data_IF_093716631439
#
_entry.id   IF_093716631439
#
_cell.length_a   1.000
_cell.length_b   1.000
_cell.length_c   1.000
_cell.angle_alpha   90.00
_cell.angle_beta   90.00
_cell.angle_gamma   90.00
#
_symmetry.space_group_name_H-M   'P 1'
#
loop_
_entity.id
_entity.type
_entity.pdbx_description
1 polymer ?
#
# COMPACT_ATOMS: atom_id res chain seq x y z
N UNK A 1 -40.19 -30.03 -19.20
CA UNK A 1 -39.32 -30.40 -19.76
C UNK A 1 -37.99 -29.40 -19.17
N UNK A 2 -37.04 -29.88 -18.00
CA UNK A 2 -36.90 -29.41 -17.25
C UNK A 2 -34.77 -29.23 -17.78
N UNK A 3 -34.96 -27.95 -17.78
CA UNK A 3 -32.96 -27.95 -18.12
C UNK A 3 -32.35 -27.26 -16.59
N UNK A 4 -31.99 -28.36 -16.42
CA UNK A 4 -30.98 -28.16 -15.31
C UNK A 4 -29.32 -27.34 -15.53
N UNK A 5 -29.48 -26.04 -15.26
CA UNK A 5 -28.65 -25.26 -15.24
C UNK A 5 -27.16 -25.56 -14.71
N UNK A 6 -26.23 -26.45 -14.44
CA UNK A 6 -25.16 -26.72 -13.92
C UNK A 6 -24.18 -25.52 -13.87
N UNK A 7 -24.02 -25.04 -12.56
CA UNK A 7 -22.81 -23.44 -12.59
C UNK A 7 -21.98 -24.51 -11.74
N UNK A 8 -20.46 -24.90 -13.02
CA UNK A 8 -19.47 -24.81 -12.51
C UNK A 8 -19.10 -24.01 -11.82
N UNK A 9 -18.11 -23.98 -10.89
CA UNK A 9 -17.47 -23.31 -10.19
C UNK A 9 -15.87 -23.43 -10.32
N UNK A 10 -15.54 -22.75 -10.78
CA UNK A 10 -13.97 -22.54 -11.24
C UNK A 10 -13.07 -22.37 -9.50
N UNK A 11 -12.97 -23.18 -8.99
CA UNK A 11 -11.76 -22.89 -8.06
C UNK A 11 -10.33 -22.50 -8.18
N UNK A 12 -10.33 -21.23 -8.67
CA UNK A 12 -9.01 -21.16 -8.74
C UNK A 12 -7.78 -20.89 -7.62
N UNK A 13 -6.88 -22.41 -7.80
CA UNK A 13 -6.23 -22.35 -6.81
C UNK A 13 -5.19 -21.51 -6.95
N UNK A 14 -4.68 -20.15 -6.18
CA UNK A 14 -3.13 -19.62 -5.86
C UNK A 14 -2.41 -20.77 -5.53
N UNK A 15 -1.55 -20.96 -6.01
CA UNK A 15 -0.65 -21.79 -5.60
C UNK A 15 0.57 -20.49 -5.61
N UNK A 16 0.96 -20.21 -4.16
CA UNK A 16 1.81 -19.49 -3.91
C UNK A 16 3.73 -20.25 -3.56
N UNK A 17 4.27 -20.05 -4.46
CA UNK A 17 5.87 -20.59 -4.72
C UNK A 17 6.64 -20.57 -2.95
N UNK A 18 7.04 -21.73 -2.26
CA UNK A 18 7.62 -21.50 -1.25
C UNK A 18 8.98 -20.69 -2.02
N UNK A 19 9.34 -19.65 -1.41
CA UNK A 19 10.74 -19.22 -2.23
C UNK A 19 12.04 -19.61 -1.25
N UNK A 20 12.76 -20.71 -1.00
CA UNK A 20 13.93 -20.74 0.02
C UNK A 20 14.62 -20.29 0.05
N UNK A 21 14.95 -18.99 0.96
CA UNK A 21 16.18 -18.36 1.09
C UNK A 21 17.27 -19.84 1.32
N UNK A 22 18.40 -18.94 0.41
CA UNK A 22 19.59 -19.37 0.43
C UNK A 22 20.31 -18.18 1.18
N UNK A 23 21.00 -18.16 2.13
CA UNK A 23 22.08 -17.34 3.02
C UNK A 23 23.39 -17.51 2.09
N UNK A 24 23.74 -16.54 1.33
CA UNK A 24 24.97 -16.47 0.84
C UNK A 24 25.48 -15.10 2.36
N UNK A 25 26.92 -15.97 2.71
CA UNK A 25 27.78 -15.52 3.46
C UNK A 25 28.74 -15.22 2.60
N UNK A 26 29.30 -13.32 2.36
CA UNK A 26 29.84 -12.30 2.15
C UNK A 26 31.43 -12.64 2.70
N UNK A 27 32.51 -13.01 2.31
CA UNK A 27 33.94 -12.92 3.09
C UNK A 27 34.08 -11.32 3.85
N UNK A 28 34.27 -11.10 4.91
CA UNK A 28 35.04 -9.90 5.72
C UNK A 28 36.12 -9.65 4.76
N UNK A 29 36.23 -8.65 3.97
CA UNK A 29 37.84 -8.06 3.77
C UNK A 29 38.31 -7.43 5.21
N UNK A 30 39.67 -7.51 5.50
CA UNK A 30 40.33 -6.74 6.61
C UNK A 30 40.95 -5.90 6.02
N UNK A 31 40.87 -3.94 6.73
CA UNK A 31 41.84 -2.80 6.81
C UNK A 31 42.89 -2.89 6.64
N UNK A 32 43.81 -3.00 5.35
CA UNK A 32 45.33 -2.87 5.44
C UNK A 32 45.58 -1.39 5.96
N UNK A 33 46.53 -1.60 7.20
CA UNK A 33 47.06 -0.05 7.49
C UNK A 33 48.09 0.12 6.78
N UNK A 34 48.41 1.67 6.63
CA UNK A 34 49.35 2.10 5.80
C UNK A 34 49.88 3.32 6.78
N UNK A 35 50.81 3.13 7.29
CA UNK A 35 51.53 3.87 7.72
C UNK A 35 52.41 5.18 6.82
N UNK A 36 51.72 6.23 7.04
CA UNK A 36 52.70 7.30 6.41
C UNK A 36 53.39 8.52 7.24
N UNK A 37 54.89 8.54 7.25
CA UNK A 37 54.99 9.69 8.12
C UNK A 37 55.15 11.16 7.06
N UNK A 38 54.73 12.20 7.66
CA UNK A 38 55.21 13.33 7.05
C UNK A 38 55.85 14.24 8.07
N UNK A 39 56.46 14.57 7.33
CA UNK A 39 57.50 15.94 7.77
C UNK A 39 56.46 16.88 7.99
N UNK A 40 57.14 17.93 9.20
CA UNK A 40 56.55 19.61 9.05
C UNK A 40 57.13 20.36 8.31
N UNK A 41 56.22 21.26 7.70
CA UNK A 41 56.50 22.23 7.18
C UNK A 41 55.41 23.18 7.82
N UNK A 42 55.33 25.05 7.97
CA UNK A 42 54.81 25.90 8.68
C UNK A 42 54.59 26.64 7.59
N UNK A 43 53.34 26.44 6.89
CA UNK A 43 52.62 27.70 6.27
C UNK A 43 51.57 28.25 6.78
N UNK A 44 50.96 29.03 7.45
CA UNK A 44 49.62 29.33 7.98
C UNK A 44 48.70 29.28 6.25
N UNK A 45 47.72 28.92 6.40
CA UNK A 45 46.35 28.62 4.98
C UNK A 45 44.95 29.04 6.13
N UNK A 46 44.69 30.01 6.05
CA UNK A 46 43.25 29.27 6.59
C UNK A 46 42.36 28.19 6.07
N UNK A 47 42.21 27.60 7.14
CA UNK A 47 41.45 26.37 7.26
C UNK A 47 39.86 26.60 7.11
N UNK A 48 39.37 26.82 6.41
CA UNK A 48 37.80 26.62 5.61
C UNK A 48 37.71 25.48 6.21
N UNK A 49 36.42 25.97 7.63
CA UNK A 49 36.14 24.47 7.98
C UNK A 49 34.84 23.76 7.04
N UNK A 50 35.35 23.36 6.70
CA UNK A 50 34.25 22.30 6.03
C UNK A 50 33.47 21.11 6.43
N UNK A 51 32.17 22.16 7.44
CA UNK A 51 31.58 20.98 8.05
C UNK A 51 31.55 20.00 7.48
N UNK A 52 31.62 18.49 7.90
CA UNK A 52 30.95 17.48 7.22
C UNK A 52 29.12 17.26 7.21
N UNK A 53 29.02 17.51 5.99
CA UNK A 53 27.77 17.12 5.74
C UNK A 53 26.96 16.32 6.74
N UNK A 54 26.12 16.44 7.76
CA UNK A 54 25.65 15.56 7.86
C UNK A 54 24.91 14.49 7.21
N UNK A 55 25.07 13.59 6.40
CA UNK A 55 24.73 12.20 5.81
C UNK A 55 23.34 12.02 6.49
N UNK A 56 22.68 12.39 7.05
CA UNK A 56 21.13 12.27 7.75
C UNK A 56 21.01 10.49 7.13
N UNK A 57 21.42 9.90 7.10
CA UNK A 57 20.65 8.69 6.46
C UNK A 57 19.03 8.41 7.55
N UNK A 58 18.22 9.32 7.01
CA UNK A 58 16.55 9.24 7.05
C UNK A 58 16.37 7.97 7.15
N UNK A 59 16.55 7.20 8.05
CA UNK A 59 16.05 5.96 8.96
C UNK A 59 14.83 5.97 8.09
N UNK A 60 14.07 5.07 7.88
CA UNK A 60 13.37 4.30 6.87
C UNK A 60 12.31 4.25 7.81
N UNK A 61 11.93 5.69 8.93
CA UNK A 61 10.92 4.86 9.71
C UNK A 61 9.90 4.70 9.22
N UNK A 62 8.97 4.06 9.83
CA UNK A 62 7.52 3.33 9.14
C UNK A 62 6.74 4.84 8.86
N UNK A 63 5.75 4.51 8.10
CA UNK A 63 4.86 6.08 7.57
C UNK A 63 4.09 5.95 8.75
N UNK A 64 3.13 7.00 9.15
CA UNK A 64 2.43 7.19 10.69
C UNK A 64 1.17 7.09 9.97
N UNK A 65 -0.22 6.52 10.77
CA UNK A 65 -1.27 6.79 10.51
C UNK A 65 -1.92 7.70 11.01
N UNK A 66 -3.34 8.11 10.38
CA UNK A 66 -4.13 8.85 11.45
C UNK A 66 -4.55 8.80 12.49
N UNK A 67 -5.11 9.52 13.76
CA UNK A 67 -4.84 8.82 15.63
C UNK A 67 -6.05 8.32 14.99
N UNK A 68 -7.02 8.04 14.78
CA UNK A 68 -8.79 7.21 14.76
C UNK A 68 -9.27 7.22 13.40
N UNK A 69 -9.60 6.11 13.05
CA UNK A 69 -10.38 5.63 11.77
C UNK A 69 -12.07 5.37 12.58
N UNK A 70 -12.73 6.11 12.32
CA UNK A 70 -14.47 5.53 12.30
C UNK A 70 -14.76 4.70 11.81
N UNK A 71 -14.76 3.06 11.89
CA UNK A 71 -15.09 2.68 10.82
C UNK A 71 -16.70 2.08 10.41
N UNK A 72 -17.57 2.74 10.95
CA UNK A 72 -18.76 3.19 10.46
C UNK A 72 -19.19 4.28 9.49
N UNK A 73 -18.20 4.95 9.93
CA UNK A 73 -18.35 6.21 8.90
C UNK A 73 -17.41 5.46 7.46
N UNK A 74 -16.25 4.37 7.62
CA UNK A 74 -15.49 4.48 6.45
C UNK A 74 -16.15 3.03 5.57
N UNK A 75 -17.31 2.61 6.70
CA UNK A 75 -18.22 1.29 5.33
C UNK A 75 -18.47 2.16 3.86
N UNK A 76 -18.94 0.95 3.71
CA UNK A 76 -19.28 1.47 2.12
C UNK A 76 -18.38 1.35 1.23
N UNK A 77 -18.89 1.61 -0.40
CA UNK A 77 -18.27 1.84 -1.80
C UNK A 77 -16.88 2.55 -1.64
N UNK A 78 -15.36 2.82 -2.25
CA UNK A 78 -14.65 3.45 -2.39
C UNK A 78 -14.17 3.32 -3.61
N UNK A 79 -13.75 3.96 -4.61
CA UNK A 79 -13.42 3.98 -5.89
C UNK A 79 -11.68 4.36 -5.66
N UNK A 80 -10.67 2.99 -6.47
CA UNK A 80 -9.70 3.05 -6.29
C UNK A 80 -9.08 4.63 -7.76
N UNK A 81 -8.40 5.56 -6.80
CA UNK A 81 -8.21 6.92 -7.59
C UNK A 81 -6.62 6.30 -8.09
N UNK A 82 -6.06 5.79 -7.65
CA UNK A 82 -4.84 5.45 -8.15
C UNK A 82 -4.08 4.68 -7.16
N UNK A 83 -2.85 4.03 -7.73
CA UNK A 83 -1.95 3.19 -6.64
C UNK A 83 -0.95 2.92 -7.30
N UNK A 84 -0.01 2.80 -6.26
CA UNK A 84 1.56 1.78 -6.76
C UNK A 84 1.47 0.39 -7.22
N UNK A 85 2.07 0.11 -8.51
CA UNK A 85 2.41 -1.32 -9.37
C UNK A 85 1.79 -2.24 -7.79
N UNK A 86 1.39 -3.45 -8.13
CA UNK A 86 1.27 -4.52 -6.92
C UNK A 86 1.14 -6.07 -8.25
N UNK A 87 1.61 -6.76 -7.61
CA UNK A 87 1.21 -8.04 -8.04
C UNK A 87 0.02 -8.82 -7.90
N UNK A 88 -0.90 -8.92 -6.87
CA UNK A 88 -1.92 -9.33 -6.58
C UNK A 88 -3.23 -8.07 -7.72
N UNK A 89 -3.14 -7.42 -7.66
CA UNK A 89 -3.98 -6.49 -8.76
C UNK A 89 -3.10 -5.95 -10.20
N UNK A 90 -2.77 -7.05 -10.52
CA UNK A 90 -2.29 -6.94 -12.11
C UNK A 90 -2.77 -6.93 -12.84
N UNK A 91 -4.15 -8.20 -12.79
CA UNK A 91 -4.95 -8.11 -13.61
C UNK A 91 -6.06 -7.34 -13.58
N UNK A 92 -6.19 -6.28 -12.77
CA UNK A 92 -7.20 -5.34 -12.71
C UNK A 92 -6.98 -4.15 -13.84
N UNK A 93 -7.33 -4.16 -14.80
CA UNK A 93 -7.50 -2.81 -15.72
C UNK A 93 -7.61 -1.28 -15.59
N UNK A 94 -9.08 -1.56 -15.45
CA UNK A 94 -9.66 -0.39 -14.25
C UNK A 94 -10.92 -0.75 -13.52
N UNK A 95 -12.14 0.02 -12.97
CA UNK A 95 -13.14 0.22 -12.58
C UNK A 95 -12.85 -0.59 -11.16
N UNK A 96 -11.95 0.02 -10.27
CA UNK A 96 -11.63 -0.77 -9.24
C UNK A 96 -12.18 0.23 -7.83
N UNK A 97 -12.66 -0.72 -7.44
CA UNK A 97 -13.83 -0.62 -6.32
C UNK A 97 -13.21 -1.37 -4.86
N UNK A 98 -13.63 -0.95 -3.54
CA UNK A 98 -13.35 -1.60 -2.51
C UNK A 98 -14.23 -1.46 -1.66
N UNK A 99 -15.03 -2.14 -1.67
CA UNK A 99 -16.71 -2.13 -0.52
C UNK A 99 -16.06 -3.13 1.21
N UNK A 100 -16.32 -1.63 1.68
CA UNK A 100 -16.57 -2.77 3.20
C UNK A 100 -17.78 -2.62 4.12
N UNK A 101 -17.92 -3.49 4.88
CA UNK A 101 -18.92 -4.02 5.53
C UNK A 101 -18.95 -4.44 6.98
N UNK A 102 -19.22 -4.01 7.80
CA UNK A 102 -18.88 -4.09 9.10
C UNK A 102 -19.94 -5.81 9.63
N UNK A 103 -19.51 -6.29 10.02
CA UNK A 103 -20.07 -7.88 10.28
C UNK A 103 -20.67 -7.79 11.53
N UNK A 104 -22.31 -8.01 11.40
CA UNK A 104 -23.09 -8.01 12.82
C UNK A 104 -22.68 -8.93 13.89
N UNK A 105 -21.87 -9.77 13.30
CA UNK A 105 -21.45 -10.35 15.01
C UNK A 105 -19.67 -9.73 15.49
N UNK A 106 -19.32 -8.84 15.11
CA UNK A 106 -18.57 -8.30 15.30
C UNK A 106 -17.45 -8.57 14.92
N UNK A 107 -16.96 -9.77 14.20
CA UNK A 107 -15.90 -10.75 14.13
C UNK A 107 -14.91 -9.91 13.47
N UNK A 108 -15.04 -8.68 12.58
CA UNK A 108 -14.75 -7.78 11.69
C UNK A 108 -14.93 -7.41 10.64
N UNK A 109 -14.82 -7.04 9.19
CA UNK A 109 -14.99 -6.32 8.34
C UNK A 109 -14.99 -7.08 6.83
N UNK A 110 -15.90 -7.02 6.25
CA UNK A 110 -16.21 -8.10 4.89
C UNK A 110 -15.57 -6.77 4.02
N UNK A 111 -14.46 -7.36 3.06
CA UNK A 111 -13.99 -6.41 2.24
C UNK A 111 -14.26 -6.91 0.67
N UNK A 112 -14.49 -6.29 -0.06
CA UNK A 112 -14.95 -7.22 -1.33
C UNK A 112 -14.66 -6.12 -2.68
N UNK A 113 -13.59 -6.45 -3.11
CA UNK A 113 -12.55 -6.06 -4.09
C UNK A 113 -13.47 -6.51 -5.47
N UNK A 114 -13.52 -5.29 -6.37
CA UNK A 114 -14.16 -5.97 -7.73
C UNK A 114 -13.06 -4.29 -8.39
N UNK A 115 -13.02 -4.91 -10.11
CA UNK A 115 -12.26 -4.69 -11.07
C UNK A 115 -12.87 -5.07 -12.46
N UNK A 116 -12.25 -4.21 -13.19
CA UNK A 116 -12.23 -5.03 -14.89
C UNK A 116 -11.25 -5.59 -15.34
N UNK A 117 -11.12 -6.80 -15.58
CA UNK A 117 -9.60 -7.43 -16.34
C UNK A 117 -9.68 -6.74 -17.87
N UNK A 118 -8.83 -7.16 -18.39
CA UNK A 118 -8.12 -6.25 -20.00
C UNK A 118 -9.21 -6.54 -20.84
N UNK A 119 -9.86 -7.47 -21.00
CA UNK A 119 -11.14 -8.09 -21.57
C UNK A 119 -12.43 -7.73 -20.90
N UNK A 120 -12.65 -6.93 -19.91
CA UNK A 120 -13.60 -6.35 -19.36
C UNK A 120 -14.38 -7.38 -18.71
N UNK A 121 -13.32 -8.47 -18.19
CA UNK A 121 -13.67 -9.46 -17.23
C UNK A 121 -13.73 -9.37 -15.85
N UNK A 122 -14.94 -9.34 -15.28
CA UNK A 122 -15.39 -8.96 -14.14
C UNK A 122 -14.33 -9.75 -13.11
N UNK A 123 -13.42 -9.62 -12.41
CA UNK A 123 -12.66 -9.42 -11.74
C UNK A 123 -13.28 -9.60 -9.74
N UNK A 124 -13.82 -10.25 -8.99
CA UNK A 124 -14.00 -10.42 -7.53
C UNK A 124 -13.14 -10.78 -6.50
N UNK A 125 -12.96 -10.18 -5.66
CA UNK A 125 -11.72 -10.76 -4.49
C UNK A 125 -12.53 -10.62 -3.11
N UNK A 126 -13.17 -11.19 -2.04
CA UNK A 126 -13.72 -11.11 -0.74
C UNK A 126 -12.51 -11.52 0.25
N UNK A 127 -12.02 -10.65 0.81
CA UNK A 127 -11.45 -10.40 2.18
C UNK A 127 -12.44 -10.38 3.79
N UNK A 128 -11.32 -10.33 4.68
CA UNK A 128 -11.55 -10.33 6.03
C UNK A 128 -10.86 -9.08 6.97
N UNK A 129 -11.01 -8.25 6.68
CA UNK A 129 -10.37 -7.15 7.38
C UNK A 129 -10.34 -7.16 9.48
N UNK A 130 -9.36 -7.32 9.87
CA UNK A 130 -9.76 -6.85 11.59
C UNK A 130 -8.92 -5.94 11.56
N UNK A 131 -9.59 -5.34 12.48
CA UNK A 131 -8.69 -3.60 13.60
C UNK A 131 -7.02 -4.93 14.13
N UNK A 132 -5.84 -4.06 13.90
CA UNK A 132 -4.78 -4.53 14.57
C UNK A 132 -5.10 -3.71 15.92
N UNK A 133 -5.33 -2.70 16.05
CA UNK A 133 -5.69 -1.49 17.58
C UNK A 133 -7.00 -1.52 17.44
N UNK A 134 -7.08 -0.63 18.64
CA UNK A 134 -8.36 -0.10 19.12
C UNK A 134 -8.47 1.46 18.14
N UNK A 135 -7.39 1.92 17.37
CA UNK A 135 -8.06 2.81 16.87
C UNK A 135 -8.68 2.97 15.02
N UNK A 136 -8.78 2.06 14.89
CA UNK A 136 -9.32 1.10 13.62
C UNK A 136 -8.27 1.65 12.29
N UNK A 137 -7.41 2.61 12.57
CA UNK A 137 -6.66 3.33 11.45
C UNK A 137 -5.79 1.87 11.18
N UNK A 138 -5.76 1.42 11.90
CA UNK A 138 -4.76 -0.09 11.15
C UNK A 138 -5.61 -1.37 11.43
N UNK A 139 -5.41 -1.91 9.93
CA UNK A 139 -6.39 -2.93 9.98
C UNK A 139 -5.35 -4.26 9.52
N UNK A 140 -5.71 -5.35 9.33
CA UNK A 140 -5.01 -6.96 8.50
C UNK A 140 -6.40 -7.45 8.32
N UNK A 141 -5.63 -7.38 7.09
CA UNK A 141 -6.82 -8.10 5.67
C UNK A 141 -6.50 -9.18 5.31
N UNK A 142 -7.20 -10.43 5.29
CA UNK A 142 -6.64 -11.63 4.71
C UNK A 142 -7.91 -12.23 3.74
N UNK A 143 -7.21 -12.24 2.37
CA UNK A 143 -8.36 -12.56 1.17
C UNK A 143 -8.22 -14.10 1.01
N UNK A 144 -7.28 -15.06 2.08
CA UNK A 144 -7.44 -16.02 2.24
C UNK A 144 -8.90 -16.66 2.33
N UNK A 145 -9.15 -18.09 2.06
CA UNK A 145 -10.52 -18.76 1.62
C UNK A 145 -10.17 -18.93 3.58
N UNK A 146 -12.63 -18.70 4.19
CA UNK A 146 -12.27 -18.76 5.83
C UNK A 146 -11.64 -19.54 6.33
N UNK A 147 -11.80 -21.02 5.58
CA UNK A 147 -11.56 -22.24 6.30
C UNK A 147 -9.86 -22.39 6.77
N UNK A 148 -9.19 -21.48 5.71
CA UNK A 148 -7.93 -21.17 6.43
C UNK A 148 -7.42 -19.82 6.79
N UNK A 149 -8.27 -18.75 7.21
CA UNK A 149 -8.03 -17.69 7.62
C UNK A 149 -7.89 -17.69 8.72
N UNK A 150 -7.71 -18.81 9.32
CA UNK A 150 -7.32 -18.64 11.27
C UNK A 150 -5.70 -18.90 11.06
N UNK A 151 -4.98 -19.16 10.10
CA UNK A 151 -3.45 -19.53 10.05
C UNK A 151 -2.60 -18.28 10.33
N UNK A 152 -1.94 -17.65 10.69
CA UNK A 152 -0.95 -16.75 10.78
C UNK A 152 -0.92 -16.09 9.31
N UNK A 153 -1.03 -16.47 8.23
CA UNK A 153 -0.24 -16.17 6.98
C UNK A 153 -1.00 -15.52 6.24
N UNK A 154 -0.41 -15.14 5.31
CA UNK A 154 -1.56 -14.14 4.19
C UNK A 154 -1.99 -13.37 4.79
N UNK A 155 -1.88 -12.52 5.46
CA UNK A 155 -2.90 -11.20 6.01
C UNK A 155 -1.66 -9.81 5.72
N UNK A 156 -2.19 -9.15 5.20
CA UNK A 156 -0.91 -7.76 4.69
C UNK A 156 -2.21 -6.38 5.36
N UNK A 157 -1.02 -5.88 5.80
CA UNK A 157 -0.89 -4.61 6.11
C UNK A 157 -1.61 -3.24 5.52
N UNK A 158 -2.82 -3.17 6.45
CA UNK A 158 -3.84 -2.17 5.38
C UNK A 158 -3.53 -0.69 6.73
N UNK A 159 -3.20 0.25 6.03
CA UNK A 159 -3.14 1.59 7.76
C UNK A 159 -3.80 2.85 6.93
N UNK A 160 -4.35 3.77 7.18
CA UNK A 160 -5.24 4.50 7.17
C UNK A 160 -3.70 5.99 7.07
N UNK A 161 -3.24 6.15 6.51
CA UNK A 161 -2.39 7.47 6.43
C UNK A 161 -2.84 8.82 6.25
N UNK A 162 -3.87 8.86 6.05
CA UNK A 162 -4.45 10.49 5.68
C UNK A 162 -6.01 10.35 5.38
N UNK A 163 -7.17 10.53 5.88
CA UNK A 163 -8.03 11.46 5.25
C UNK A 163 -8.94 12.45 5.41
N UNK A 164 -9.85 12.86 4.82
CA UNK A 164 -10.61 13.96 5.17
C UNK A 164 -11.21 14.03 6.30
N UNK A 165 -12.16 14.82 7.07
CA UNK A 165 -12.78 14.56 7.64
C UNK A 165 -14.22 14.18 7.61
N UNK A 166 -14.65 14.29 6.73
CA UNK A 166 -15.98 13.65 5.46
C UNK A 166 -15.89 12.43 5.33
N UNK A 167 -14.59 11.62 5.43
CA UNK A 167 -14.43 10.63 5.09
C UNK A 167 -14.94 10.79 3.04
N UNK A 168 -14.62 11.56 2.67
CA UNK A 168 -14.71 11.15 1.15
C UNK A 168 -13.41 10.84 0.13
N UNK A 169 -12.23 11.13 1.01
CA UNK A 169 -10.79 10.51 0.59
C UNK A 169 -9.76 10.23 1.49
N UNK A 170 -9.09 8.80 1.37
CA UNK A 170 -8.60 8.22 1.21
C UNK A 170 -7.63 7.78 1.15
N UNK A 171 -5.74 7.81 1.99
CA UNK A 171 -4.67 7.95 1.97
C UNK A 171 -4.61 6.24 2.04
N UNK A 172 -4.16 5.46 2.10
CA UNK A 172 -4.15 3.67 2.62
C UNK A 172 -2.43 3.28 1.92
N UNK A 173 -1.99 2.67 2.70
CA UNK A 173 -0.82 2.22 2.52
C UNK A 173 -0.15 1.16 3.23
N UNK A 174 0.63 0.74 3.23
CA UNK A 174 1.75 -0.72 4.10
C UNK A 174 2.86 0.03 4.97
N UNK A 175 3.28 -0.24 6.48
CA UNK A 175 4.11 -0.23 7.00
C UNK A 175 5.78 -0.67 5.92
N UNK A 176 5.81 -0.95 5.21
CA UNK A 176 7.34 -1.38 4.20
C UNK A 176 6.98 -0.73 2.97
N UNK A 177 6.04 0.84 2.69
CA UNK A 177 5.93 1.52 1.97
C UNK A 177 5.99 0.83 0.32
N UNK A 178 5.54 -0.64 0.09
CA UNK A 178 5.49 -1.27 -1.40
C UNK A 178 4.11 -0.86 -1.74
N UNK A 179 3.23 -1.17 -0.58
CA UNK A 179 1.79 -0.66 -1.46
C UNK A 179 1.19 0.72 -1.47
N UNK A 180 0.53 1.42 -1.49
CA UNK A 180 -0.19 2.60 -1.53
C UNK A 180 -1.21 2.86 -2.46
N UNK A 181 -2.48 3.19 -2.41
CA UNK A 181 -3.63 3.71 -2.54
C UNK A 181 -4.08 4.67 -2.54
N UNK A 182 -4.74 5.61 -3.42
CA UNK A 182 -5.59 7.05 -2.94
C UNK A 182 -7.17 6.26 -3.37
N UNK A 183 -7.92 6.29 -2.20
CA UNK A 183 -9.31 6.00 -2.15
C UNK A 183 -9.99 6.68 -2.18
N UNK A 184 -11.16 7.24 -2.91
CA UNK A 184 -12.09 8.31 -2.95
C UNK A 184 -13.99 7.73 -2.93
N UNK A 185 -14.65 8.00 -2.63
CA UNK A 185 -16.01 8.64 -2.20
C UNK A 185 -16.79 8.13 -3.73
N UNK A 186 -15.95 9.08 -4.88
CA UNK A 186 -16.29 9.57 -6.50
C UNK A 186 -15.25 9.03 -6.79
N UNK A 187 -15.29 8.08 -7.77
CA UNK A 187 -14.02 8.21 -9.14
C UNK A 187 -13.99 9.71 -9.57
N UNK A 188 -14.40 10.79 -9.27
CA UNK A 188 -13.37 11.69 -10.07
C UNK A 188 -13.02 12.83 -8.38
N UNK A 189 -12.00 13.38 -8.70
CA UNK A 189 -11.36 13.62 -7.44
C UNK A 189 -10.68 15.31 -7.71
N UNK A 190 -10.95 16.49 -7.67
CA UNK A 190 -9.87 17.69 -7.58
C UNK A 190 -8.68 17.16 -8.08
N UNK A 191 -7.75 17.84 -8.89
CA UNK A 191 -6.12 18.46 -8.88
C UNK A 191 -5.69 18.69 -7.07
N UNK A 192 -6.19 19.69 -6.67
CA UNK A 192 -5.84 20.10 -5.41
C UNK A 192 -6.09 18.74 -4.35
N UNK A 193 -6.75 18.14 -4.57
CA UNK A 193 -7.41 16.74 -3.62
C UNK A 193 -6.09 15.96 -4.05
N UNK A 194 -5.73 15.31 -5.37
CA UNK A 194 -4.93 14.74 -5.78
C UNK A 194 -3.15 15.00 -5.19
N UNK A 195 -3.18 16.45 -5.85
CA UNK A 195 -2.18 17.17 -5.11
C UNK A 195 -1.64 16.68 -3.72
N UNK A 196 -2.25 17.57 -2.99
CA UNK A 196 -2.23 16.90 -1.80
C UNK A 196 -2.16 16.06 -1.01
N UNK A 197 -2.74 15.03 -1.33
CA UNK A 197 -2.27 13.66 -0.95
C UNK A 197 -0.93 13.14 -1.30
N UNK A 198 -0.61 13.65 -2.47
CA UNK A 198 0.47 13.17 -3.25
C UNK A 198 1.48 13.04 -2.66
N UNK A 199 1.65 15.08 -1.79
CA UNK A 199 2.24 15.40 -1.27
C UNK A 199 2.54 14.45 0.57
N UNK A 200 1.62 13.95 0.69
CA UNK A 200 1.40 13.62 2.38
C UNK A 200 2.06 12.18 2.26
N UNK A 201 1.74 11.62 0.50
CA UNK A 201 2.51 10.01 0.36
C UNK A 201 4.00 10.26 0.55
N UNK A 202 4.54 11.53 -0.40
CA UNK A 202 5.87 11.75 -0.53
C UNK A 202 6.67 11.86 1.04
N UNK A 203 5.59 12.78 2.25
CA UNK A 203 6.15 13.09 3.44
C UNK A 203 6.22 11.98 3.84
N UNK A 204 5.36 10.79 4.00
CA UNK A 204 5.67 9.37 4.39
C UNK A 204 6.58 8.70 3.62
N UNK A 205 7.40 9.30 2.59
CA UNK A 205 8.63 8.40 2.41
C UNK A 205 7.98 7.48 1.60
N UNK A 206 6.70 7.64 0.86
CA UNK A 206 6.90 6.53 -0.42
C UNK A 206 7.13 7.41 -1.38
N UNK A 207 8.23 6.41 -2.41
CA UNK A 207 8.66 6.64 -3.42
C UNK A 207 7.29 6.54 -5.04
N UNK A 208 6.78 7.80 -5.38
CA UNK A 208 5.95 7.62 -6.24
C UNK A 208 6.30 7.71 -7.96
N UNK A 209 7.01 7.32 -8.41
CA UNK A 209 7.42 7.26 -9.42
C UNK A 209 6.58 6.16 -10.17
N UNK A 210 6.50 5.19 -9.74
CA UNK A 210 5.43 4.22 -10.52
C UNK A 210 4.00 4.22 -9.91
N UNK A 211 3.63 5.35 -9.37
CA UNK A 211 2.32 5.70 -9.00
C UNK A 211 1.34 6.07 -9.93
N UNK A 212 0.13 4.91 -10.69
CA UNK A 212 -0.44 5.62 -11.76
C UNK A 212 -2.17 5.53 -11.48
N UNK A 213 -2.96 6.64 -11.68
CA UNK A 213 -4.37 6.28 -12.01
C UNK A 213 -4.96 5.15 -12.26
N UNK A 214 -5.59 5.16 -11.79
CA UNK A 214 -7.07 3.62 -11.91
C UNK A 214 -8.03 4.12 -12.98
N UNK A 215 -8.24 3.81 -14.83
CA UNK A 215 -9.13 3.83 -14.98
C UNK A 215 -10.74 3.52 -14.57
N UNK A 216 -11.58 4.75 -14.97
CA UNK A 216 -12.96 4.24 -14.42
C UNK A 216 -13.93 4.09 -15.90
N UNK A 217 -14.17 3.09 -16.21
CA UNK A 217 -14.92 2.73 -17.77
C UNK A 217 -15.96 4.24 -17.65
N UNK A 218 -16.86 4.67 -16.60
CA UNK A 218 -17.71 5.49 -16.93
C UNK A 218 -17.76 7.07 -16.67
N UNK A 219 -16.56 6.61 -16.26
CA UNK A 219 -15.93 8.48 -15.57
C UNK A 219 -14.35 8.50 -15.96
N UNK A 220 -14.19 8.86 -17.14
CA UNK A 220 -12.51 9.16 -16.82
C UNK A 220 -12.22 9.50 -15.64
N UNK A 221 -11.42 9.33 -14.98
CA UNK A 221 -10.45 9.92 -13.99
C UNK A 221 -10.37 11.82 -14.59
N UNK A 222 -10.98 12.17 -14.52
CA UNK A 222 -10.65 13.61 -14.98
C UNK A 222 -10.31 14.17 -13.34
N UNK A 223 -9.08 14.77 -13.12
CA UNK A 223 -8.78 15.55 -12.24
C UNK A 223 -9.31 16.81 -12.37
N UNK A 224 -10.60 17.01 -11.92
CA UNK A 224 -11.24 18.44 -12.35
C UNK A 224 -10.68 19.46 -11.97
N UNK A 225 -10.28 20.56 -12.96
CA UNK A 225 -9.66 21.92 -11.64
C UNK A 225 -10.32 22.67 -10.49
#
# INVERSE_FOLDING_TARGET
MNGLIKHTAIALAIIIPLAAFSAYAAPMSAPSTTTSNVTTDKTTTATLAIKPSSIIHKSASKPTTVDSVDLEQYAGTWYEIGRLPMYFQRKCASDVTATYTGKTDGSGITVINKCSGENGTAITAEGLAKPADNTGSKLKVSFLPSWIRWLPVGRADYWVLARDSDYKTALVGTPDKKYLWLLARSPNITQQTYAKYREIAQQQGYDLKEFKLTAQSNQTVNLVP
#
